data_IF_114762039077
#
_entry.id   IF_114762039077
#
_cell.length_a   1.000
_cell.length_b   1.000
_cell.length_c   1.000
_cell.angle_alpha   90.00
_cell.angle_beta   90.00
_cell.angle_gamma   90.00
#
_symmetry.space_group_name_H-M   'P 1'
#
loop_
_entity.id
_entity.type
_entity.pdbx_description
1 polymer ?
#
# COMPACT_ATOMS: atom_id res chain seq x y z
N UNK A 1 -15.49 -16.13 15.88
CA UNK A 1 -14.61 -15.75 16.10
C UNK A 1 -14.61 -13.83 16.56
N UNK A 2 -14.72 -13.07 17.06
CA UNK A 2 -15.20 -11.87 16.95
C UNK A 2 -13.54 -11.11 17.15
N UNK A 3 -13.42 -10.22 16.55
CA UNK A 3 -12.18 -9.31 16.20
C UNK A 3 -11.95 -8.67 17.45
N UNK A 4 -11.08 -8.94 18.21
CA UNK A 4 -10.72 -8.27 19.82
C UNK A 4 -10.10 -7.07 18.97
N UNK A 5 -9.46 -6.82 17.97
CA UNK A 5 -8.68 -5.52 17.62
C UNK A 5 -9.62 -4.59 17.09
N UNK A 6 -10.49 -3.81 17.90
CA UNK A 6 -11.28 -2.77 16.79
C UNK A 6 -10.28 -1.61 16.96
N UNK A 7 -9.14 -1.80 15.80
CA UNK A 7 -8.46 -0.91 15.21
C UNK A 7 -10.07 0.01 14.40
N UNK A 8 -9.54 1.39 15.06
CA UNK A 8 -10.35 2.82 14.67
C UNK A 8 -10.74 2.61 12.96
N UNK A 9 -11.29 2.79 12.39
CA UNK A 9 -11.74 2.95 11.08
C UNK A 9 -10.78 3.96 9.89
N UNK A 10 -9.86 4.18 10.81
CA UNK A 10 -8.76 5.15 10.28
C UNK A 10 -8.36 4.68 8.54
N UNK A 11 -8.07 5.39 7.71
CA UNK A 11 -7.80 4.95 6.49
C UNK A 11 -6.23 5.73 6.01
N UNK A 12 -5.43 4.37 5.51
CA UNK A 12 -3.84 4.78 5.42
C UNK A 12 -4.12 4.89 3.69
N UNK A 13 -3.12 6.17 3.48
CA UNK A 13 -2.79 6.09 1.85
C UNK A 13 -1.84 5.19 1.88
N UNK A 14 -1.66 4.32 0.84
CA UNK A 14 -0.68 3.09 0.62
C UNK A 14 -0.13 3.17 -0.67
N UNK A 15 0.81 2.96 -1.08
CA UNK A 15 1.53 2.50 -2.70
C UNK A 15 1.46 0.83 -2.92
N UNK A 16 1.99 0.31 -1.88
CA UNK A 16 1.94 -0.95 -2.05
C UNK A 16 1.90 -1.85 -0.59
N UNK A 17 1.77 -3.12 -0.76
CA UNK A 17 2.19 -4.26 0.58
C UNK A 17 2.90 -4.66 -0.44
N UNK A 18 4.32 -4.95 0.05
CA UNK A 18 5.20 -6.08 -0.19
C UNK A 18 5.91 -7.45 0.90
N UNK A 19 4.97 -8.37 0.40
CA UNK A 19 5.05 -9.72 1.43
C UNK A 19 6.31 -10.27 1.11
N UNK A 20 6.96 -11.04 2.28
CA UNK A 20 7.88 -11.68 2.12
C UNK A 20 9.01 -11.23 1.65
N UNK A 21 9.23 -9.72 1.99
CA UNK A 21 10.92 -8.64 1.87
C UNK A 21 11.76 -9.45 2.68
N UNK A 22 12.89 -9.49 1.99
CA UNK A 22 14.40 -9.81 2.88
C UNK A 22 15.48 -9.30 2.47
N UNK A 23 15.11 -8.17 2.09
CA UNK A 23 16.08 -6.59 2.07
C UNK A 23 15.84 -5.14 2.72
N UNK A 24 14.58 -5.20 3.55
CA UNK A 24 13.85 -4.33 4.24
C UNK A 24 14.19 -4.34 5.87
N UNK A 25 15.01 -5.17 6.27
CA UNK A 25 15.45 -5.89 7.76
C UNK A 25 15.74 -6.79 7.75
N UNK A 26 15.68 -7.39 8.88
CA UNK A 26 16.11 -8.73 9.71
C UNK A 26 14.52 -9.32 8.86
N UNK A 27 15.58 -10.76 8.80
CA UNK A 27 14.34 -11.88 8.64
C UNK A 27 13.47 -11.50 7.67
N UNK A 28 12.11 -12.28 7.63
CA UNK A 28 11.29 -12.42 6.38
C UNK A 28 9.86 -11.24 7.18
N UNK A 29 9.90 -9.83 5.98
CA UNK A 29 9.24 -9.21 6.25
C UNK A 29 7.80 -8.64 5.40
N UNK A 30 7.06 -7.65 5.84
CA UNK A 30 6.15 -7.86 5.12
C UNK A 30 6.12 -5.80 5.08
N UNK A 31 6.58 -5.30 3.85
CA UNK A 31 6.72 -4.12 4.29
C UNK A 31 5.40 -3.30 3.39
N UNK A 32 5.09 -2.02 4.21
CA UNK A 32 3.60 -1.53 3.71
C UNK A 32 3.99 0.13 3.27
N UNK A 33 4.39 0.10 2.09
CA UNK A 33 4.92 1.44 1.32
C UNK A 33 3.52 2.80 1.29
N UNK A 34 4.10 3.37 2.13
CA UNK A 34 3.17 4.60 2.48
C UNK A 34 3.00 5.35 1.28
N UNK A 35 1.93 6.22 0.79
CA UNK A 35 2.00 6.90 -0.27
C UNK A 35 1.88 8.84 0.75
N UNK A 36 2.30 9.71 -0.37
CA UNK A 36 2.44 10.71 0.45
C UNK A 36 3.71 11.22 0.95
N UNK A 37 4.45 11.90 0.39
CA UNK A 37 5.93 12.34 1.01
C UNK A 37 6.20 13.68 1.00
N UNK A 38 6.26 14.90 1.54
CA UNK A 38 6.96 16.26 1.34
C UNK A 38 8.02 16.78 1.07
N UNK A 39 9.17 15.51 1.07
CA UNK A 39 10.45 15.22 0.47
C UNK A 39 10.24 15.68 -0.96
N UNK A 40 11.36 16.21 -1.56
CA UNK A 40 11.49 16.04 -3.44
C UNK A 40 13.20 15.54 -3.05
N UNK A 41 13.75 14.13 -2.64
CA UNK A 41 14.82 14.06 -2.94
C UNK A 41 15.56 13.44 -4.13
N UNK A 42 16.36 14.37 -4.97
CA UNK A 42 16.73 14.17 -6.18
C UNK A 42 16.93 12.77 -6.55
N UNK A 43 17.62 11.79 -5.34
CA UNK A 43 17.61 10.36 -5.50
C UNK A 43 16.73 9.87 -5.18
N UNK A 44 15.55 9.59 -4.84
CA UNK A 44 14.51 9.32 -3.97
C UNK A 44 14.34 7.97 -5.24
N UNK A 45 14.24 6.97 -4.81
CA UNK A 45 13.73 5.83 -4.88
C UNK A 45 12.62 5.43 -5.46
N UNK A 46 11.40 5.82 -4.42
CA UNK A 46 10.34 5.60 -4.86
C UNK A 46 9.35 6.82 -5.10
N UNK A 47 9.92 7.93 -6.30
CA UNK A 47 8.81 9.25 -6.37
C UNK A 47 7.59 9.23 -7.02
N UNK A 48 6.80 8.23 -6.90
CA UNK A 48 5.31 7.62 -7.38
C UNK A 48 5.05 8.08 -6.22
N UNK A 49 5.93 7.69 -5.00
CA UNK A 49 4.66 7.81 -3.03
C UNK A 49 4.45 9.41 -3.01
N UNK A 50 5.47 9.97 -3.57
CA UNK A 50 5.66 11.65 -2.91
C UNK A 50 4.00 11.62 -3.12
N UNK A 51 3.10 11.58 -3.96
CA UNK A 51 1.80 12.15 -4.14
C UNK A 51 0.72 11.50 -2.97
N UNK A 52 -0.02 12.30 -2.96
CA UNK A 52 -0.89 11.78 -1.35
C UNK A 52 -1.75 10.70 -1.69
N UNK A 53 -2.27 11.73 -2.95
CA UNK A 53 -3.64 10.87 -3.74
C UNK A 53 -3.33 9.55 -4.70
N UNK A 54 -3.91 9.04 -4.47
CA UNK A 54 -4.30 7.98 -5.87
C UNK A 54 -4.53 8.63 -7.31
N UNK A 55 -2.81 8.45 -7.87
CA UNK A 55 -2.95 8.87 -8.97
C UNK A 55 -2.56 7.82 -10.01
N UNK A 56 -2.42 8.51 -11.75
CA UNK A 56 -2.34 7.98 -12.90
C UNK A 56 -0.51 7.70 -13.41
N UNK A 57 -0.25 6.65 -13.68
CA UNK A 57 0.66 6.43 -14.24
C UNK A 57 0.89 6.20 -15.77
N UNK A 58 1.46 6.75 -16.44
CA UNK A 58 1.50 6.35 -17.61
C UNK A 58 2.73 5.79 -18.24
N UNK A 59 2.83 4.54 -18.79
CA UNK A 59 4.11 4.44 -19.18
C UNK A 59 4.49 4.13 -20.57
N UNK A 60 4.82 4.74 -21.17
CA UNK A 60 4.84 5.65 -22.25
C UNK A 60 5.47 4.56 -23.53
N UNK A 61 6.40 3.99 -22.89
CA UNK A 61 7.09 2.98 -23.88
C UNK A 61 6.00 1.66 -23.66
N UNK A 62 5.43 1.65 -23.36
CA UNK A 62 4.37 0.53 -23.66
C UNK A 62 2.98 0.74 -24.06
N UNK A 63 3.01 1.83 -24.47
CA UNK A 63 1.55 2.14 -24.95
C UNK A 63 1.42 2.23 -26.66
N UNK A 64 0.78 1.61 -26.99
CA UNK A 64 0.29 1.29 -28.81
C UNK A 64 -0.43 2.09 -29.11
N UNK A 65 -0.50 3.38 -28.29
CA UNK A 65 -1.88 4.21 -29.15
C UNK A 65 -3.56 3.31 -29.07
N UNK A 66 -3.63 2.99 -28.80
CA UNK A 66 -4.95 2.02 -29.18
C UNK A 66 -6.04 2.48 -28.90
N UNK A 67 -6.49 3.56 -28.26
CA UNK A 67 -7.23 4.57 -28.04
C UNK A 67 -8.38 4.18 -26.81
N UNK A 68 -8.15 2.64 -26.24
CA UNK A 68 -9.31 2.18 -25.44
C UNK A 68 -9.43 2.95 -24.65
N UNK A 69 -8.38 3.99 -23.94
CA UNK A 69 -8.37 4.42 -22.49
C UNK A 69 -9.32 5.44 -22.83
N UNK A 70 -9.33 6.18 -23.98
CA UNK A 70 -10.36 7.41 -24.48
C UNK A 70 -11.55 6.87 -24.28
N UNK A 71 -11.72 5.84 -25.33
CA UNK A 71 -13.08 5.07 -24.79
C UNK A 71 -13.75 4.99 -23.67
N UNK A 72 -13.25 4.37 -23.11
CA UNK A 72 -13.76 3.75 -21.64
C UNK A 72 -13.43 4.95 -20.57
N UNK A 73 -13.42 5.98 -20.39
CA UNK A 73 -12.99 7.14 -19.94
C UNK A 73 -14.48 7.70 -19.28
N UNK A 74 -15.41 7.41 -18.02
CA UNK A 74 -16.87 8.01 -17.70
C UNK A 74 -16.70 9.49 -17.41
N UNK A 75 -15.55 9.91 -17.54
CA UNK A 75 -15.56 11.48 -17.31
C UNK A 75 -15.25 12.02 -18.63
N UNK A 76 -14.34 11.49 -19.31
CA UNK A 76 -13.76 12.12 -20.86
C UNK A 76 -12.60 12.77 -20.28
N UNK A 77 -11.79 12.65 -19.45
CA UNK A 77 -10.61 13.08 -18.74
C UNK A 77 -9.36 12.65 -20.17
N UNK A 78 -9.31 11.59 -21.03
CA UNK A 78 -8.37 11.24 -21.49
C UNK A 78 -9.10 11.52 -23.38
N UNK A 79 -8.00 12.22 -23.92
CA UNK A 79 -8.23 12.42 -25.40
C UNK A 79 -6.91 11.91 -25.83
N UNK A 80 -6.78 11.38 -27.08
CA UNK A 80 -5.77 10.68 -28.20
C UNK A 80 -5.04 11.97 -28.88
N UNK A 81 -3.85 12.20 -29.06
CA UNK A 81 -2.94 13.67 -29.37
C UNK A 81 -2.32 12.75 -29.81
N UNK A 82 -1.53 12.45 -30.83
CA UNK A 82 -0.32 12.11 -31.78
C UNK A 82 -0.30 10.86 -31.45
N UNK A 83 -1.33 9.83 -31.49
CA UNK A 83 -0.96 8.95 -31.12
C UNK A 83 -0.80 8.04 -29.98
N UNK A 84 -0.93 9.14 -28.80
CA UNK A 84 -0.59 8.89 -27.08
C UNK A 84 -2.32 9.86 -26.30
N UNK A 85 -2.75 8.80 -25.36
CA UNK A 85 -3.08 10.10 -24.35
C UNK A 85 -2.57 10.65 -24.02
N UNK A 86 -3.41 11.77 -23.58
CA UNK A 86 -3.43 13.10 -23.20
C UNK A 86 -4.47 13.11 -21.95
N UNK A 87 -3.77 13.02 -20.07
CA UNK A 87 -4.57 12.89 -19.17
C UNK A 87 -5.20 14.17 -18.65
N UNK A 88 -6.08 14.24 -18.44
CA UNK A 88 -6.50 15.81 -17.31
C UNK A 88 -6.77 14.96 -15.73
N UNK A 89 -5.57 15.28 -15.44
CA UNK A 89 -5.05 14.52 -13.99
C UNK A 89 -6.06 15.21 -13.18
N UNK A 90 -6.50 16.27 -13.45
CA UNK A 90 -7.06 17.25 -12.18
C UNK A 90 -8.29 16.72 -11.98
N UNK A 91 -9.08 16.22 -13.00
CA UNK A 91 -10.55 16.26 -12.96
C UNK A 91 -10.38 14.79 -12.98
N UNK A 92 -9.47 13.88 -12.72
CA UNK A 92 -9.55 12.19 -12.72
C UNK A 92 -9.87 11.74 -11.69
N UNK A 93 -10.97 10.67 -11.90
CA UNK A 93 -11.22 10.36 -10.28
C UNK A 93 -11.06 9.00 -9.34
N UNK A 94 -9.72 8.39 -10.54
CA UNK A 94 -9.30 7.53 -9.98
C UNK A 94 -9.94 6.12 -10.23
N UNK A 95 -10.98 5.53 -11.24
CA UNK A 95 -11.84 4.75 -11.20
C UNK A 95 -10.88 3.34 -11.75
N UNK A 96 -10.13 3.58 -12.27
CA UNK A 96 -9.05 2.70 -12.48
C UNK A 96 -9.57 2.28 -13.67
N UNK A 97 -10.94 2.30 -14.36
CA UNK A 97 -11.48 1.69 -15.60
C UNK A 97 -10.17 1.89 -16.98
N UNK A 98 -9.48 2.80 -16.93
CA UNK A 98 -8.32 3.01 -18.28
C UNK A 98 -7.17 1.93 -17.92
N UNK A 99 -6.90 1.83 -16.96
CA UNK A 99 -6.33 0.65 -16.34
C UNK A 99 -6.55 -0.61 -16.64
N UNK A 100 -7.65 -1.22 -16.34
CA UNK A 100 -8.04 -2.16 -16.77
C UNK A 100 -8.55 -2.84 -18.09
N UNK A 101 -9.07 -1.48 -19.16
CA UNK A 101 -8.94 -1.93 -20.05
C UNK A 101 -7.58 -1.87 -21.45
N UNK A 102 -6.39 -1.43 -20.44
CA UNK A 102 -5.35 -1.02 -21.16
C UNK A 102 -4.43 -2.52 -21.65
N UNK A 103 -4.28 -3.40 -22.97
CA UNK A 103 -4.01 -4.31 -22.89
C UNK A 103 -2.67 -4.91 -23.53
N UNK A 104 -1.86 -3.67 -23.01
CA UNK A 104 -0.12 -3.28 -22.63
C UNK A 104 -0.05 -3.43 -21.34
N UNK A 105 -0.84 -3.22 -20.22
CA UNK A 105 -0.58 -2.76 -18.95
C UNK A 105 0.29 -1.29 -19.27
N UNK A 106 -0.45 -0.62 -19.82
CA UNK A 106 0.79 1.22 -20.32
C UNK A 106 0.26 2.39 -19.22
N UNK A 107 -0.71 1.79 -18.57
CA UNK A 107 -1.74 2.63 -17.79
C UNK A 107 -1.99 2.17 -15.72
N UNK A 108 -1.33 2.57 -15.37
CA UNK A 108 -0.80 2.49 -13.98
C UNK A 108 -1.67 3.01 -12.58
N UNK A 109 -2.40 3.05 -11.75
CA UNK A 109 -2.74 3.54 -10.96
C UNK A 109 -1.90 3.17 -9.46
N UNK A 110 -1.64 4.56 -9.03
CA UNK A 110 -0.21 4.37 -7.98
C UNK A 110 -1.17 5.09 -6.69
N UNK A 111 -1.11 4.60 -5.87
CA UNK A 111 -1.87 4.58 -4.50
C UNK A 111 -3.48 4.18 -3.92
N UNK A 112 -3.38 3.73 -2.98
CA UNK A 112 -5.12 3.06 -2.52
C UNK A 112 -5.22 3.56 -1.13
N UNK A 113 -6.21 3.40 -1.24
CA UNK A 113 -6.25 4.19 0.61
C UNK A 113 -7.30 2.71 1.44
N UNK A 114 -6.50 1.85 2.01
CA UNK A 114 -6.62 1.12 2.91
C UNK A 114 -7.37 1.75 4.58
N UNK A 115 -8.48 0.69 5.24
CA UNK A 115 -8.36 1.05 6.23
C UNK A 115 -7.10 -0.03 7.05
N UNK A 116 -7.24 0.33 8.28
CA UNK A 116 -5.64 0.27 9.09
C UNK A 116 -6.61 -1.72 9.86
N UNK A 117 -7.72 -1.83 9.95
CA UNK A 117 -8.07 -3.16 9.81
C UNK A 117 -7.77 -3.70 8.75
N UNK A 118 -7.84 -3.67 7.53
CA UNK A 118 -7.44 -4.42 6.43
C UNK A 118 -6.08 -4.75 6.46
N UNK A 119 -5.32 -3.64 6.41
CA UNK A 119 -3.67 -3.47 6.32
C UNK A 119 -3.32 -5.07 7.89
N UNK A 120 -4.13 -4.81 8.89
CA UNK A 120 -3.99 -5.69 9.72
C UNK A 120 -3.86 -7.09 9.60
N UNK A 121 -5.35 -7.38 8.42
CA UNK A 121 -5.42 -8.77 8.36
C UNK A 121 -4.48 -9.51 7.41
N UNK A 122 -4.01 -8.32 6.55
CA UNK A 122 -2.62 -9.12 5.43
C UNK A 122 -1.70 -9.21 6.76
N UNK A 123 -0.95 -8.05 7.25
CA UNK A 123 0.12 -8.67 8.16
C UNK A 123 0.05 -9.82 8.94
N UNK A 124 -1.24 -10.08 9.36
CA UNK A 124 -1.68 -10.89 10.48
C UNK A 124 -1.41 -12.48 9.85
N UNK A 125 -1.35 -12.40 8.37
CA UNK A 125 -1.08 -13.69 7.39
C UNK A 125 -0.20 -14.14 7.08
N UNK A 126 0.94 -13.37 7.73
CA UNK A 126 2.32 -13.49 7.76
C UNK A 126 3.14 -13.42 9.15
N UNK A 127 2.38 -13.71 10.22
CA UNK A 127 3.05 -13.37 11.31
C UNK A 127 3.81 -15.12 11.63
N UNK A 128 3.60 -16.19 11.06
CA UNK A 128 4.74 -16.92 11.70
C UNK A 128 5.98 -17.08 10.86
N UNK A 129 5.66 -16.55 9.80
CA UNK A 129 6.81 -16.15 8.72
C UNK A 129 8.00 -15.25 9.82
N UNK A 130 6.96 -14.13 10.19
CA UNK A 130 7.92 -13.44 10.98
C UNK A 130 8.57 -14.00 12.55
N UNK A 131 8.44 -14.31 12.63
CA UNK A 131 8.01 -15.36 14.90
C UNK A 131 9.72 -16.25 14.02
N UNK A 132 9.21 -16.94 13.35
CA UNK A 132 10.28 -18.26 12.61
C UNK A 132 11.90 -17.79 12.03
N UNK A 133 11.84 -16.57 11.40
CA UNK A 133 12.74 -15.69 10.93
C UNK A 133 13.31 -14.66 11.62
N UNK A 134 12.72 -14.06 13.20
CA UNK A 134 13.18 -12.94 13.26
C UNK A 134 12.61 -11.48 12.65
N UNK A 135 12.14 -12.19 11.73
CA UNK A 135 11.49 -10.49 10.85
C UNK A 135 10.13 -9.80 11.49
N UNK A 136 9.81 -9.18 10.66
CA UNK A 136 8.54 -8.55 11.17
C UNK A 136 7.49 -7.80 9.89
N UNK A 137 7.15 -6.35 10.36
CA UNK A 137 6.63 -5.62 9.73
C UNK A 137 7.85 -4.21 9.54
N UNK A 138 7.62 -3.43 7.90
CA UNK A 138 8.45 -2.37 7.62
C UNK A 138 7.47 -0.91 7.21
N UNK A 139 7.02 -0.11 7.78
CA UNK A 139 6.81 1.05 7.04
C UNK A 139 7.70 1.53 6.18
N UNK A 140 7.56 2.15 4.74
CA UNK A 140 8.26 2.63 4.33
C UNK A 140 7.82 3.38 3.19
N UNK A 141 8.34 3.92 2.05
CA UNK A 141 7.60 4.18 0.46
C UNK A 141 7.74 5.61 0.56
N UNK A 142 6.66 6.31 1.06
CA UNK A 142 6.96 7.99 0.98
C UNK A 142 7.13 8.37 2.60
N UNK A 143 6.73 9.05 2.70
CA UNK A 143 7.36 9.73 4.31
C UNK A 143 6.29 9.23 5.27
N UNK A 144 6.82 7.74 6.45
CA UNK A 144 5.86 7.23 6.77
C UNK A 144 4.90 8.28 8.07
N UNK A 145 5.95 8.89 8.43
CA UNK A 145 5.75 10.20 9.97
C UNK A 145 4.51 11.01 9.43
N UNK A 146 4.15 10.87 7.99
CA UNK A 146 3.39 11.93 7.77
C UNK A 146 1.77 11.06 8.00
N UNK A 147 1.96 10.18 8.11
CA UNK A 147 0.71 9.12 8.74
C UNK A 147 1.05 8.39 9.71
N UNK A 148 1.23 9.24 10.46
CA UNK A 148 1.87 8.62 11.75
C UNK A 148 0.71 7.87 12.55
N UNK A 149 -0.10 9.24 12.78
CA UNK A 149 -1.26 8.25 13.92
C UNK A 149 -1.93 6.80 13.56
N UNK A 150 -1.84 6.73 12.20
CA UNK A 150 -2.46 6.02 11.94
C UNK A 150 -1.24 4.52 11.90
N UNK A 151 -0.51 4.67 11.48
CA UNK A 151 0.75 3.78 11.80
C UNK A 151 0.94 3.97 13.23
N UNK A 152 0.96 4.23 14.10
CA UNK A 152 1.39 4.10 15.25
C UNK A 152 0.06 3.03 15.96
N UNK A 153 -1.07 2.71 15.63
CA UNK A 153 -1.92 2.00 15.59
C UNK A 153 -1.64 0.75 15.12
N UNK A 154 -1.12 0.74 14.16
CA UNK A 154 -0.45 -0.30 13.53
C UNK A 154 0.51 -1.14 14.48
N UNK A 155 1.66 0.02 14.58
CA UNK A 155 2.64 -0.49 15.17
C UNK A 155 2.14 -0.95 16.26
N UNK A 156 1.53 -0.35 17.30
CA UNK A 156 0.95 -0.64 18.85
C UNK A 156 0.13 -2.69 18.74
N UNK A 157 -0.16 -2.37 17.77
CA UNK A 157 -0.98 -3.80 17.50
C UNK A 157 -0.09 -5.13 17.10
N UNK A 158 1.00 -4.77 16.53
CA UNK A 158 1.74 -5.68 16.13
C UNK A 158 3.00 -5.76 17.23
N UNK A 159 2.68 -4.68 18.37
CA UNK A 159 3.95 -4.90 19.15
C UNK A 159 3.08 -5.99 20.73
N UNK A 160 2.41 -5.28 20.80
CA UNK A 160 1.17 -6.09 21.31
C UNK A 160 1.05 -7.83 21.22
N UNK A 161 0.63 -7.74 19.96
CA UNK A 161 0.90 -9.39 19.64
C UNK A 161 2.29 -9.64 19.99
N UNK A 162 3.34 -9.66 19.41
CA UNK A 162 4.23 -10.16 19.73
C UNK A 162 4.82 -10.17 21.66
N UNK A 163 4.33 -9.55 21.67
CA UNK A 163 4.63 -10.10 23.24
C UNK A 163 3.65 -10.84 23.70
N UNK A 164 2.63 -11.05 23.57
CA UNK A 164 1.07 -12.25 24.40
C UNK A 164 1.68 -13.30 23.85
N UNK A 165 2.25 -13.43 22.67
CA UNK A 165 2.63 -14.94 22.26
C UNK A 165 4.58 -15.25 22.71
N UNK A 166 5.30 -14.05 23.08
CA UNK A 166 5.95 -14.35 24.09
C UNK A 166 6.01 -14.67 25.05
N UNK A 167 4.89 -14.27 25.82
CA UNK A 167 4.86 -14.40 27.41
C UNK A 167 3.69 -15.82 27.19
N UNK A 168 3.40 -16.10 26.41
CA UNK A 168 2.41 -17.70 25.85
C UNK A 168 3.30 -18.76 26.10
N UNK A 169 4.66 -18.52 24.80
CA UNK A 169 5.62 -19.41 24.83
C UNK A 169 6.25 -19.52 25.87
N UNK A 170 6.71 -18.68 26.87
CA UNK A 170 7.13 -18.84 27.82
C UNK A 170 6.28 -19.11 29.40
N UNK A 171 5.13 -19.60 28.86
CA UNK A 171 3.58 -20.31 29.69
C UNK A 171 3.27 -19.22 31.04
N UNK A 172 3.52 -17.38 30.35
CA UNK A 172 3.36 -16.58 31.35
C UNK A 172 2.02 -16.67 31.54
N UNK A 173 0.90 -17.16 30.15
CA UNK A 173 -0.18 -16.60 29.64
C UNK A 173 -1.14 -18.19 29.10
N UNK A 174 -2.21 -18.25 29.61
CA UNK A 174 -3.25 -19.69 29.56
C UNK A 174 -3.84 -19.39 28.10
N UNK A 175 -3.92 -20.76 27.56
CA UNK A 175 -4.75 -20.05 26.13
C UNK A 175 -6.16 -19.87 26.34
N UNK A 176 -6.86 -19.86 27.37
CA UNK A 176 -8.19 -19.52 27.63
C UNK A 176 -8.35 -17.98 27.67
N UNK A 177 -7.07 -17.04 27.95
CA UNK A 177 -7.16 -15.54 27.58
C UNK A 177 -6.78 -15.01 26.39
N UNK A 178 -6.38 -16.18 25.61
CA UNK A 178 -6.01 -15.09 23.91
C UNK A 178 -7.85 -14.32 23.41
#
# INVERSE_FOLDING_TARGET
MMNKYKVSENRLSIMEIERFAVHDGPGIRTVVFLQGCPLHCPWCSNPESQKRKPHLLHVKNKCIGCGRCEAICPRGNIAIQDHFPVFNRQACVACKACERICPQNAIKFVGESITSSEIMEILLRDRDYYLNSGGGVTFSGGEAFTQFEXXXXXXXXXXXMQERETAYLRGDLRASES
#
